data_IF_476062085212
#
_entry.id   IF_476062085212
#
_cell.length_a   1.000
_cell.length_b   1.000
_cell.length_c   1.000
_cell.angle_alpha   90.00
_cell.angle_beta   90.00
_cell.angle_gamma   90.00
#
_symmetry.space_group_name_H-M   'P 1'
#
loop_
_entity.id
_entity.type
_entity.pdbx_description
1 polymer ?
#
# COMPACT_ATOMS: atom_id res chain seq x y z
N UNK A 1 2.35 4.74 -7.09
CA UNK A 1 2.53 6.17 -6.99
C UNK A 1 1.57 6.24 -5.38
N UNK A 2 2.76 7.12 -4.90
CA UNK A 2 2.10 8.02 -4.26
C UNK A 2 2.27 9.75 -3.87
N UNK A 3 0.79 10.65 -3.50
CA UNK A 3 0.81 11.53 -3.63
C UNK A 3 0.38 12.46 -2.18
N UNK A 4 1.04 13.39 -2.39
CA UNK A 4 0.58 14.22 -1.30
C UNK A 4 -1.20 14.83 -1.25
N UNK A 5 -1.59 15.43 0.49
CA UNK A 5 -3.18 15.76 0.07
C UNK A 5 -3.44 16.43 -1.16
N UNK A 6 -2.63 17.36 -1.50
CA UNK A 6 -2.58 18.63 -2.46
C UNK A 6 -2.58 18.15 -3.81
N UNK A 7 -2.08 16.94 -3.96
CA UNK A 7 -2.27 15.90 -5.38
C UNK A 7 -0.58 16.38 -5.89
N UNK A 8 0.11 16.74 -5.26
CA UNK A 8 1.20 16.67 -5.79
C UNK A 8 2.08 15.59 -5.79
N UNK A 9 2.29 14.25 -6.65
CA UNK A 9 3.70 13.82 -7.14
C UNK A 9 4.80 13.52 -5.87
N UNK A 10 4.79 12.03 -5.38
CA UNK A 10 5.96 12.45 -3.96
C UNK A 10 7.22 11.30 -4.72
N UNK A 11 6.91 10.13 -4.88
CA UNK A 11 7.62 8.80 -5.16
C UNK A 11 6.72 7.66 -6.00
N UNK A 12 7.34 6.93 -6.31
CA UNK A 12 6.63 5.39 -6.83
C UNK A 12 7.39 4.68 -6.00
N UNK A 13 6.84 3.18 -5.80
CA UNK A 13 7.02 1.96 -5.05
C UNK A 13 7.73 0.84 -6.59
N UNK A 14 8.64 0.49 -6.23
CA UNK A 14 9.05 -0.29 -7.39
C UNK A 14 8.30 -2.10 -6.58
N UNK A 15 7.67 -2.61 -7.80
CA UNK A 15 7.51 -3.89 -7.76
C UNK A 15 8.17 -4.56 -8.20
N UNK A 16 8.12 -6.10 -8.14
CA UNK A 16 8.58 -7.43 -8.39
C UNK A 16 7.90 -7.77 -9.52
N UNK A 17 6.71 -7.26 -10.09
CA UNK A 17 5.55 -7.44 -10.92
C UNK A 17 5.19 -6.54 -11.74
N UNK A 18 4.31 -6.42 -12.55
CA UNK A 18 4.20 -5.07 -13.49
C UNK A 18 2.96 -4.76 -13.33
N UNK A 19 1.79 -5.46 -12.79
CA UNK A 19 0.26 -5.62 -12.62
C UNK A 19 -0.17 -5.76 -11.19
N UNK A 20 0.08 -4.45 -10.88
CA UNK A 20 -0.50 -4.04 -9.44
C UNK A 20 -1.96 -3.77 -9.42
N UNK A 21 -2.67 -4.50 -8.26
CA UNK A 21 -4.47 -3.60 -8.43
C UNK A 21 -5.10 -3.21 -7.59
N UNK A 22 -4.36 -3.59 -6.14
CA UNK A 22 -4.64 -3.18 -4.87
C UNK A 22 -4.03 -3.17 -3.46
N UNK A 23 -4.17 -1.84 -3.17
CA UNK A 23 -3.79 -1.92 -1.46
C UNK A 23 -4.18 -1.54 -0.58
N UNK A 24 -3.99 -2.24 0.41
CA UNK A 24 -4.26 -2.21 2.50
C UNK A 24 -3.41 -2.45 2.74
N UNK A 25 -3.46 -0.93 3.69
CA UNK A 25 -2.79 -1.27 5.41
C UNK A 25 -3.63 -1.88 5.80
N UNK A 26 -2.60 -2.49 7.19
CA UNK A 26 -2.68 -3.50 8.40
C UNK A 26 -1.70 -3.60 8.63
N UNK A 27 -2.08 -5.02 9.71
CA UNK A 27 -0.64 -5.51 10.97
C UNK A 27 -0.44 -4.44 12.11
N UNK A 28 -0.18 -4.93 13.30
CA UNK A 28 -0.24 -4.63 14.82
C UNK A 28 -0.08 -3.41 14.50
N UNK A 29 1.00 -2.80 13.68
CA UNK A 29 1.22 -1.31 14.13
C UNK A 29 1.07 -0.89 13.03
N UNK A 30 -0.08 -1.41 12.16
CA UNK A 30 -0.42 -0.10 10.84
C UNK A 30 0.11 0.27 9.80
N UNK A 31 1.20 -0.33 9.49
CA UNK A 31 2.47 -0.06 8.74
C UNK A 31 2.98 -0.93 7.66
N UNK A 32 1.69 -2.17 7.32
CA UNK A 32 1.90 -3.01 6.67
C UNK A 32 1.18 -2.86 5.39
N UNK A 33 1.87 -2.55 4.44
CA UNK A 33 1.28 -2.15 3.19
C UNK A 33 0.83 -3.66 1.89
N UNK A 34 -0.16 -4.82 2.17
CA UNK A 34 -0.48 -5.21 1.62
C UNK A 34 -0.87 -5.12 0.18
N UNK A 35 -0.54 -6.11 -0.94
CA UNK A 35 -0.67 -5.60 -2.56
C UNK A 35 -1.06 -7.01 -2.89
N UNK A 36 -2.14 -6.47 -3.75
CA UNK A 36 -2.72 -7.92 -4.72
C UNK A 36 -2.18 -7.00 -6.29
N UNK A 37 -1.98 -8.38 -7.09
CA UNK A 37 -1.50 -8.13 -8.66
C UNK A 37 -1.78 -9.05 -9.28
N UNK A 38 -2.18 -9.09 -10.54
CA UNK A 38 -2.09 -9.59 -11.65
C UNK A 38 -1.26 -9.88 -12.55
N UNK A 39 -0.04 -10.07 -12.10
CA UNK A 39 1.22 -10.30 -12.97
C UNK A 39 1.27 -12.21 -12.10
N UNK A 40 1.32 -12.21 -11.62
CA UNK A 40 1.42 -13.90 -10.52
C UNK A 40 -0.37 -13.86 -10.02
N UNK A 41 -0.88 -13.16 -9.77
CA UNK A 41 -2.17 -13.79 -9.14
C UNK A 41 -1.90 -13.94 -7.56
N UNK A 42 -0.97 -13.10 -7.20
CA UNK A 42 -0.48 -13.32 -5.78
C UNK A 42 -0.45 -12.08 -5.06
N UNK A 43 -0.19 -12.29 -3.37
CA UNK A 43 -0.78 -11.64 -2.31
C UNK A 43 1.17 -11.51 -1.89
N UNK A 44 1.46 -9.54 -1.71
CA UNK A 44 2.63 -9.46 -1.28
C UNK A 44 2.46 -8.40 0.12
N UNK A 45 3.25 -8.30 0.65
CA UNK A 45 3.68 -6.92 1.73
C UNK A 45 4.84 -6.42 1.43
N UNK A 46 4.66 -4.88 2.14
CA UNK A 46 5.79 -4.25 2.61
C UNK A 46 5.87 -3.53 3.80
N UNK A 47 6.63 -3.04 4.36
CA UNK A 47 6.86 -2.00 5.57
C UNK A 47 6.59 -0.28 4.84
N UNK A 48 5.58 0.54 5.34
CA UNK A 48 5.60 1.55 5.29
C UNK A 48 6.07 2.50 6.12
N UNK A 49 6.58 3.42 5.77
CA UNK A 49 7.43 4.64 6.66
C UNK A 49 6.60 5.39 7.64
N UNK A 50 5.25 5.40 7.50
CA UNK A 50 3.93 6.16 8.03
C UNK A 50 3.09 5.07 8.01
N UNK A 51 2.33 4.90 9.67
CA UNK A 51 0.93 4.24 9.70
C UNK A 51 0.10 4.83 8.61
N UNK A 52 -0.78 3.60 8.27
CA UNK A 52 -2.07 3.84 7.79
C UNK A 52 -2.76 4.83 8.18
N UNK A 53 -4.34 5.05 7.67
CA UNK A 53 -5.15 5.77 8.00
C UNK A 53 -6.08 4.60 8.56
N UNK A 54 -6.54 5.68 9.89
CA UNK A 54 -7.87 4.24 10.39
C UNK A 54 -8.75 3.79 10.08
N UNK A 55 -9.54 2.91 9.55
CA UNK A 55 -11.00 2.75 9.00
C UNK A 55 -11.86 2.32 10.43
N UNK A 56 -13.03 2.54 9.59
CA UNK A 56 -14.13 2.61 10.15
C UNK A 56 -14.31 1.72 11.47
N UNK A 57 -14.08 0.44 10.91
CA UNK A 57 -13.63 -0.51 12.14
C UNK A 57 -12.84 -0.21 13.95
N UNK A 58 -11.86 0.23 13.10
CA UNK A 58 -10.97 1.00 14.20
C UNK A 58 -10.70 1.61 14.88
N UNK A 59 -12.15 3.02 13.95
CA UNK A 59 -12.02 3.94 14.87
C UNK A 59 -12.98 3.96 16.32
#
# INVERSE_FOLDING_TARGET
EVFAPDGSWLQSIETPFARPSNVHFGGPDGRWVYVTEHTNNALWKFHWVRRGQPQYCQR
#
